data_IF_371953128807
#
_entry.id   IF_371953128807
#
_cell.length_a   1.000
_cell.length_b   1.000
_cell.length_c   1.000
_cell.angle_alpha   90.00
_cell.angle_beta   90.00
_cell.angle_gamma   90.00
#
_symmetry.space_group_name_H-M   'P 1'
#
loop_
_entity.id
_entity.type
_entity.pdbx_description
1 polymer ?
#
# COMPACT_ATOMS: atom_id res chain seq x y z
N UNK A 1 -18.12 18.53 -14.54
CA UNK A 1 -17.88 17.04 -15.79
C UNK A 1 -16.42 16.76 -15.98
N UNK A 2 -16.09 15.65 -15.47
CA UNK A 2 -14.52 15.26 -14.99
C UNK A 2 -14.29 14.57 -16.92
N UNK A 3 -13.30 15.04 -17.31
CA UNK A 3 -12.24 14.23 -18.33
C UNK A 3 -11.37 13.08 -17.87
N UNK A 4 -11.62 11.95 -18.19
CA UNK A 4 -10.62 11.53 -17.49
C UNK A 4 -10.86 9.86 -18.43
N UNK A 5 -9.39 9.03 -18.09
CA UNK A 5 -9.49 8.00 -18.64
C UNK A 5 -9.80 6.60 -17.89
N UNK A 6 -11.59 6.01 -18.44
CA UNK A 6 -11.97 4.65 -17.37
C UNK A 6 -11.67 3.67 -18.15
N UNK A 7 -11.59 2.46 -18.11
CA UNK A 7 -11.39 1.46 -18.69
C UNK A 7 -10.46 1.47 -20.54
N UNK A 8 -9.40 2.38 -20.59
CA UNK A 8 -8.41 2.95 -21.79
C UNK A 8 -9.64 3.70 -22.98
N UNK A 9 -10.86 3.86 -22.20
CA UNK A 9 -11.20 5.37 -22.99
C UNK A 9 -11.65 6.36 -22.12
N UNK A 10 -10.60 7.42 -22.87
CA UNK A 10 -10.40 8.74 -22.56
C UNK A 10 -11.81 9.78 -23.18
N UNK A 11 -12.58 9.78 -22.16
CA UNK A 11 -13.95 10.97 -22.72
C UNK A 11 -14.53 11.35 -21.57
N UNK A 12 -15.54 12.01 -21.98
CA UNK A 12 -16.50 12.29 -20.67
C UNK A 12 -17.46 10.99 -20.01
N UNK A 13 -16.55 11.31 -18.59
CA UNK A 13 -16.97 10.16 -17.34
C UNK A 13 -18.27 10.75 -16.82
N UNK A 14 -19.65 10.00 -16.69
CA UNK A 14 -20.49 10.58 -15.63
C UNK A 14 -20.12 9.62 -14.40
N UNK A 15 -19.54 10.46 -13.09
CA UNK A 15 -18.98 9.76 -12.03
C UNK A 15 -20.22 9.59 -11.17
N UNK A 16 -20.19 8.58 -10.27
CA UNK A 16 -21.58 8.55 -9.42
C UNK A 16 -21.17 8.85 -8.16
N UNK A 17 -21.60 9.39 -7.20
CA UNK A 17 -21.68 9.69 -5.77
C UNK A 17 -22.33 9.05 -5.11
N UNK A 18 -21.88 8.60 -3.68
CA UNK A 18 -22.55 8.33 -2.82
C UNK A 18 -23.51 9.34 -1.92
N UNK A 19 -24.62 8.35 -0.79
CA UNK A 19 -25.38 9.66 -0.69
C UNK A 19 -24.56 10.65 0.27
N UNK A 20 -23.43 10.97 0.30
CA UNK A 20 -22.74 11.28 1.00
C UNK A 20 -21.85 12.76 -0.02
N UNK A 21 -21.95 12.43 -0.90
CA UNK A 21 -21.19 13.10 -1.75
C UNK A 21 -19.88 12.63 -2.21
N UNK A 22 -19.43 11.23 -1.09
CA UNK A 22 -18.18 10.89 -1.64
C UNK A 22 -18.23 10.32 -3.36
N UNK A 23 -16.92 10.48 -3.84
CA UNK A 23 -17.09 9.45 -5.38
C UNK A 23 -16.82 8.09 -4.93
N UNK A 24 -17.41 7.16 -5.65
CA UNK A 24 -17.77 5.81 -5.45
C UNK A 24 -16.36 5.35 -6.58
N UNK A 25 -15.32 4.83 -5.83
CA UNK A 25 -14.36 4.23 -6.86
C UNK A 25 -14.80 3.31 -7.34
N UNK A 26 -14.08 3.08 -8.69
CA UNK A 26 -14.41 2.18 -9.30
C UNK A 26 -13.86 0.58 -9.25
N UNK A 27 -14.29 -0.51 -9.49
CA UNK A 27 -13.68 -2.15 -8.84
C UNK A 27 -12.43 -1.95 -9.23
N UNK A 28 -11.73 -1.52 -10.25
CA UNK A 28 -10.75 -1.47 -10.87
C UNK A 28 -9.96 -0.27 -10.25
N UNK A 29 -10.00 0.79 -9.71
CA UNK A 29 -9.74 1.44 -8.75
C UNK A 29 -9.32 1.20 -7.21
N UNK A 30 -10.40 0.65 -7.08
CA UNK A 30 -10.11 0.12 -5.37
C UNK A 30 -9.35 -1.22 -5.55
N UNK A 31 -9.66 -1.95 -6.16
CA UNK A 31 -8.13 -3.40 -6.27
C UNK A 31 -6.86 -2.86 -6.75
N UNK A 32 -6.89 -1.56 -7.32
CA UNK A 32 -5.49 -1.21 -7.49
C UNK A 32 -4.86 -0.60 -6.49
N UNK A 33 -5.84 0.09 -5.52
CA UNK A 33 -5.49 0.82 -3.81
C UNK A 33 -5.18 -0.17 -3.12
N UNK A 34 -6.07 -1.01 -3.21
CA UNK A 34 -5.68 -2.48 -2.29
C UNK A 34 -4.52 -3.03 -2.36
N UNK A 35 -4.34 -2.91 -3.94
CA UNK A 35 -2.96 -4.01 -3.92
C UNK A 35 -1.59 -3.01 -3.75
N UNK A 36 -1.60 -1.57 -4.30
CA UNK A 36 -0.65 -0.79 -3.15
C UNK A 36 -0.33 -0.65 -1.92
N UNK A 37 -1.64 -0.90 -1.28
CA UNK A 37 -1.35 -0.70 0.30
C UNK A 37 -1.40 -2.29 0.37
N UNK A 38 -1.14 -3.07 -0.08
CA UNK A 38 -0.56 -4.63 0.12
C UNK A 38 0.82 -4.52 -0.10
N UNK A 39 1.45 -3.76 -1.45
CA UNK A 39 2.67 -3.61 -1.55
C UNK A 39 3.26 -3.05 -0.51
N UNK A 40 2.86 -1.89 0.03
CA UNK A 40 3.18 -1.00 1.06
C UNK A 40 3.51 -1.75 2.32
N UNK A 41 2.98 -2.59 3.20
CA UNK A 41 2.35 -3.30 4.02
C UNK A 41 3.94 -3.95 3.64
N UNK A 42 3.97 -5.32 2.94
CA UNK A 42 5.11 -5.92 2.56
C UNK A 42 6.18 -5.28 2.93
N UNK A 43 6.50 -4.20 2.24
CA UNK A 43 7.51 -3.04 2.30
C UNK A 43 8.03 -3.06 3.59
N UNK A 44 6.94 -2.32 4.33
CA UNK A 44 7.50 -1.70 5.46
C UNK A 44 7.69 -3.45 6.79
N UNK A 45 6.61 -4.42 6.32
CA UNK A 45 7.40 -5.98 7.18
C UNK A 45 8.69 -6.25 6.85
N UNK A 46 9.23 -6.30 5.59
CA UNK A 46 10.80 -6.73 4.86
C UNK A 46 11.53 -5.73 5.41
N UNK A 47 11.13 -4.08 5.85
CA UNK A 47 12.21 -2.87 6.16
C UNK A 47 12.56 -3.37 7.57
N UNK A 48 11.98 -3.66 8.31
CA UNK A 48 11.32 -3.95 10.13
C UNK A 48 12.30 -5.53 9.90
N UNK A 49 11.88 -6.65 9.39
CA UNK A 49 12.77 -7.59 9.86
C UNK A 49 14.22 -7.38 9.32
N UNK A 50 14.67 -6.73 8.14
CA UNK A 50 16.02 -6.45 7.87
C UNK A 50 17.14 -6.02 9.11
N UNK A 51 15.73 -4.46 9.68
CA UNK A 51 16.13 -3.87 10.68
C UNK A 51 16.65 -4.50 11.92
N UNK A 52 15.62 -5.79 12.29
CA UNK A 52 15.58 -6.57 13.35
C UNK A 52 16.94 -7.45 13.55
N UNK A 53 17.08 -7.98 12.13
CA UNK A 53 18.40 -8.92 11.86
C UNK A 53 19.56 -8.30 11.75
N UNK A 54 19.59 -7.04 11.48
CA UNK A 54 20.80 -6.09 11.49
C UNK A 54 21.19 -6.25 13.43
N UNK A 55 20.03 -5.96 13.72
CA UNK A 55 20.38 -5.47 15.32
C UNK A 55 20.53 -6.62 16.27
N UNK A 56 19.92 -7.94 15.45
CA UNK A 56 20.61 -9.22 16.46
C UNK A 56 21.52 -9.79 15.87
N UNK A 57 22.52 -9.29 14.70
CA UNK A 57 23.97 -9.15 13.91
C UNK A 57 25.05 -8.50 15.31
N UNK A 58 24.21 -7.16 15.43
CA UNK A 58 25.08 -6.15 16.00
C UNK A 58 25.55 -6.91 17.60
N UNK A 59 24.21 -6.58 17.97
CA UNK A 59 23.65 -7.52 19.52
C UNK A 59 25.09 -8.76 19.72
N UNK A 60 24.79 -9.23 18.53
CA UNK A 60 26.00 -10.58 18.91
C UNK A 60 26.99 -10.45 18.82
N UNK A 61 27.51 -9.20 17.88
CA UNK A 61 28.56 -9.47 17.54
C UNK A 61 29.33 -8.43 19.05
N UNK A 62 28.59 -7.34 19.54
CA UNK A 62 29.10 -7.26 21.28
C UNK A 62 28.87 -8.26 22.26
N UNK A 63 28.86 -9.81 22.25
CA UNK A 63 28.67 -10.59 22.94
C UNK A 63 27.11 -10.37 23.76
N UNK A 64 26.11 -9.71 23.02
CA UNK A 64 24.74 -9.65 24.13
C UNK A 64 24.16 -10.59 23.05
N UNK A 65 23.47 -11.91 23.93
CA UNK A 65 22.47 -12.92 22.90
C UNK A 65 21.19 -11.86 23.16
N UNK A 66 20.74 -11.92 22.14
CA UNK A 66 19.06 -11.21 22.13
C UNK A 66 18.12 -12.00 22.13
N UNK A 67 18.76 -13.05 22.45
CA UNK A 67 17.07 -14.80 22.93
C UNK A 67 17.14 -14.73 24.36
N UNK A 68 18.47 -14.17 25.15
CA UNK A 68 18.47 -14.84 26.86
C UNK A 68 17.48 -13.85 27.38
#
# INVERSE_FOLDING_TARGET
>A
MWSGEYEGINRLWLRWYDAEGNWILTPTEREAIAQEQLQAERQRAEAERVRSQRLEELLRSHGIDPNS
#
